data_IF_768218189908
#
_entry.id   IF_768218189908
#
_cell.length_a   1.000
_cell.length_b   1.000
_cell.length_c   1.000
_cell.angle_alpha   90.00
_cell.angle_beta   90.00
_cell.angle_gamma   90.00
#
_symmetry.space_group_name_H-M   'P 1'
#
loop_
_entity.id
_entity.type
_entity.pdbx_description
1 polymer ?
#
# COMPACT_ATOMS: atom_id res chain seq x y z
N UNK A 1 2.08 7.13 3.81
CA UNK A 1 0.65 7.69 3.39
C UNK A 1 0.29 6.43 1.89
N UNK A 2 -0.69 5.73 1.90
CA UNK A 2 -0.95 5.40 0.68
C UNK A 2 -2.04 5.64 -0.42
N UNK A 3 -2.24 5.81 -1.33
CA UNK A 3 -3.57 6.31 -2.57
C UNK A 3 -4.02 4.95 -3.04
N UNK A 4 -5.54 4.64 -2.66
CA UNK A 4 -5.73 3.47 -3.35
C UNK A 4 -6.81 4.15 -5.14
N UNK A 5 -6.59 3.97 -6.17
CA UNK A 5 -6.64 4.30 -7.61
C UNK A 5 -7.61 3.41 -7.96
N UNK A 6 -8.83 3.20 -8.51
CA UNK A 6 -9.78 2.56 -8.89
C UNK A 6 -9.94 2.96 -10.83
N UNK A 7 -9.15 1.95 -11.30
CA UNK A 7 -9.96 1.91 -12.73
C UNK A 7 -11.07 2.21 -12.95
N UNK A 8 -11.01 3.00 -14.62
CA UNK A 8 -12.40 2.88 -15.22
C UNK A 8 -13.55 1.99 -14.68
N UNK A 9 -13.24 1.01 -15.13
CA UNK A 9 -14.07 -0.77 -14.98
C UNK A 9 -14.24 -0.89 -13.78
N UNK A 10 -13.48 -1.09 -12.64
CA UNK A 10 -13.20 -1.26 -11.56
C UNK A 10 -14.15 0.20 -10.24
N UNK A 11 -15.59 0.13 -10.62
CA UNK A 11 -16.62 0.90 -10.57
C UNK A 11 -16.39 1.90 -8.89
N UNK A 12 -15.64 1.55 -7.59
CA UNK A 12 -15.65 1.51 -6.58
C UNK A 12 -14.60 0.85 -5.73
N UNK A 13 -14.06 1.72 -4.91
CA UNK A 13 -12.99 2.17 -3.63
C UNK A 13 -13.81 1.53 -2.36
N UNK A 14 -13.67 0.69 -1.51
CA UNK A 14 -14.12 0.40 -0.55
C UNK A 14 -13.02 0.66 0.46
N UNK A 15 -13.61 1.50 1.34
CA UNK A 15 -12.83 1.86 2.38
C UNK A 15 -13.12 1.63 3.76
N UNK A 16 -13.10 1.12 4.61
CA UNK A 16 -13.44 0.51 6.08
C UNK A 16 -12.59 1.54 7.25
N UNK A 17 -12.07 1.67 6.96
CA UNK A 17 -11.07 2.62 7.96
C UNK A 17 -11.35 4.21 7.76
N UNK A 18 -11.63 4.78 9.63
CA UNK A 18 -12.10 6.04 10.12
C UNK A 18 -10.89 6.36 10.13
N UNK A 19 -11.16 8.11 10.01
CA UNK A 19 -10.29 9.17 10.51
C UNK A 19 -9.71 9.19 12.20
N UNK A 20 -8.79 8.67 12.49
CA UNK A 20 -8.09 8.81 13.66
C UNK A 20 -8.10 7.10 14.11
N UNK A 21 -8.55 6.45 13.63
CA UNK A 21 -8.38 5.00 13.50
C UNK A 21 -7.06 4.35 13.71
N UNK A 22 -6.66 3.62 14.28
CA UNK A 22 -5.03 2.72 14.54
C UNK A 22 -5.32 1.44 13.44
N UNK A 23 -4.34 1.42 12.81
CA UNK A 23 -4.76 -0.06 12.26
C UNK A 23 -3.28 -0.85 12.20
N UNK A 24 -3.30 -2.22 12.43
CA UNK A 24 -2.27 -3.37 12.95
C UNK A 24 -2.00 -3.83 11.71
N UNK A 25 -0.44 -4.07 11.44
CA UNK A 25 0.11 -4.67 10.49
C UNK A 25 -0.03 -5.46 9.73
N UNK A 26 -0.70 -5.57 8.86
CA UNK A 26 -1.68 -6.67 7.76
C UNK A 26 -3.17 -6.84 7.97
N UNK A 27 -3.29 -5.91 8.52
CA UNK A 27 -4.69 -5.39 9.02
C UNK A 27 -5.26 -5.03 7.62
N UNK A 28 -6.70 -5.53 6.81
CA UNK A 28 -7.27 -5.09 6.14
C UNK A 28 -8.03 -3.46 5.88
N UNK A 29 -7.34 -2.38 5.26
CA UNK A 29 -8.44 -1.46 5.99
C UNK A 29 -9.18 -1.23 4.63
N UNK A 30 -8.98 -1.60 3.85
CA UNK A 30 -10.34 -1.43 2.24
C UNK A 30 -9.68 -2.44 1.22
N UNK A 31 -10.79 -2.26 0.16
CA UNK A 31 -10.66 -3.03 -0.70
C UNK A 31 -10.47 -1.82 -2.47
N UNK A 32 -10.01 -2.47 -3.28
CA UNK A 32 -10.12 -2.42 -4.57
C UNK A 32 -10.25 -3.45 -5.82
N UNK A 33 -10.73 -3.01 -6.81
CA UNK A 33 -11.49 -4.10 -7.61
C UNK A 33 -10.39 -4.44 -8.54
N UNK A 34 -10.59 -5.32 -9.27
CA UNK A 34 -9.67 -5.54 -10.59
C UNK A 34 -9.55 -4.47 -11.50
N UNK A 35 -8.18 -4.31 -12.35
CA UNK A 35 -7.84 -3.27 -12.76
C UNK A 35 -7.44 -1.68 -11.88
N UNK A 36 -7.41 -1.98 -10.96
CA UNK A 36 -6.69 -0.64 -10.07
C UNK A 36 -5.23 -1.01 -9.47
N UNK A 37 -4.95 0.45 -8.94
CA UNK A 37 -3.53 0.44 -8.52
C UNK A 37 -3.43 1.31 -7.28
N UNK A 38 -2.26 1.15 -6.60
CA UNK A 38 -2.25 1.62 -5.34
C UNK A 38 -0.70 2.75 -5.47
N UNK A 39 -0.68 3.71 -4.66
CA UNK A 39 0.40 4.27 -5.19
C UNK A 39 0.82 4.03 -3.14
N UNK A 40 1.85 3.48 -2.97
CA UNK A 40 2.65 3.55 -1.65
C UNK A 40 3.66 4.75 -1.64
N UNK A 41 3.70 5.46 -0.62
CA UNK A 41 4.68 6.66 -0.13
C UNK A 41 5.32 5.89 0.68
N UNK A 42 6.80 6.35 0.71
CA UNK A 42 7.77 5.78 1.53
C UNK A 42 8.40 6.59 2.26
N UNK A 43 9.02 6.83 3.17
CA UNK A 43 9.93 7.83 3.45
C UNK A 43 11.27 7.57 3.03
N UNK A 44 11.78 9.01 2.20
CA UNK A 44 13.16 8.85 1.67
C UNK A 44 14.61 8.08 1.76
N UNK A 45 14.39 7.36 3.13
CA UNK A 45 15.29 6.51 3.23
C UNK A 45 15.02 5.24 3.44
N UNK A 46 13.82 4.70 2.88
CA UNK A 46 13.77 3.05 2.11
C UNK A 46 14.01 2.84 1.27
N UNK A 47 14.73 1.32 1.51
CA UNK A 47 15.46 0.98 0.93
C UNK A 47 14.85 0.44 -0.40
N UNK A 48 14.37 0.31 -1.71
CA UNK A 48 13.43 -0.04 -2.47
C UNK A 48 14.16 -1.84 -2.87
N UNK A 49 12.82 -2.61 -2.98
CA UNK A 49 13.41 -4.19 -3.22
C UNK A 49 12.83 -4.76 -4.53
N UNK A 50 11.82 -3.59 -5.41
CA UNK A 50 11.72 -3.77 -6.65
C UNK A 50 11.72 -3.02 -7.82
N UNK A 51 11.92 -3.32 -9.38
CA UNK A 51 11.85 -2.30 -10.37
C UNK A 51 10.61 -2.60 -10.73
N UNK A 52 10.81 -1.37 -11.92
CA UNK A 52 9.89 -0.86 -12.77
C UNK A 52 9.82 -2.76 -14.12
N UNK A 53 8.64 -3.49 -13.89
CA UNK A 53 8.23 -4.45 -14.77
C UNK A 53 8.22 -5.42 -13.49
N UNK A 54 8.41 -5.41 -12.52
CA UNK A 54 8.66 -6.69 -11.85
C UNK A 54 7.06 -7.09 -11.45
N UNK A 55 6.72 -8.26 -11.52
CA UNK A 55 5.66 -8.73 -11.19
C UNK A 55 5.66 -8.99 -9.46
N UNK A 56 4.14 -8.33 -9.00
CA UNK A 56 4.00 -7.78 -7.62
C UNK A 56 2.93 -9.26 -7.04
N UNK A 57 2.88 -9.89 -6.02
CA UNK A 57 1.77 -10.10 -5.53
C UNK A 57 1.59 -9.35 -4.12
N UNK A 58 0.55 -8.79 -4.28
CA UNK A 58 0.05 -8.03 -2.73
C UNK A 58 -0.24 -8.99 -1.80
N UNK A 59 0.01 -8.32 -0.74
CA UNK A 59 0.25 -8.93 0.91
C UNK A 59 1.61 -9.92 0.70
N UNK A 60 2.10 -10.11 -0.34
CA UNK A 60 3.56 -11.16 0.19
C UNK A 60 4.84 -10.79 -0.67
N UNK A 61 4.63 -9.96 -1.92
CA UNK A 61 6.12 -9.53 -2.44
C UNK A 61 6.14 -8.14 -1.29
N UNK A 62 7.62 -8.66 -1.21
CA UNK A 62 8.61 -7.16 -0.58
C UNK A 62 9.11 -5.96 -1.58
N UNK A 63 8.33 -5.29 -1.42
CA UNK A 63 8.39 -3.60 -2.23
C UNK A 63 9.72 -3.04 -1.76
N UNK A 64 9.72 -2.99 -0.44
CA UNK A 64 10.87 -2.07 0.59
C UNK A 64 11.07 -2.51 1.29
N UNK A 65 11.89 -2.10 2.28
CA UNK A 65 12.32 -1.96 3.35
C UNK A 65 12.13 -0.55 4.16
N UNK A 66 10.92 -0.40 5.50
CA UNK A 66 11.62 1.17 5.93
C UNK A 66 13.02 1.19 6.59
N UNK A 67 13.28 2.89 6.91
CA UNK A 67 14.16 2.56 7.78
C UNK A 67 13.97 2.06 9.16
N UNK A 68 15.29 1.85 9.80
CA UNK A 68 14.53 1.70 11.25
C UNK A 68 14.40 2.49 11.82
N UNK A 69 13.56 2.43 12.83
CA UNK A 69 12.98 3.69 13.49
C UNK A 69 13.70 4.51 14.18
N UNK A 70 13.64 6.01 14.04
CA UNK A 70 14.46 6.48 14.48
C UNK A 70 13.89 7.02 16.25
N UNK A 71 14.74 6.40 16.79
CA UNK A 71 14.72 6.42 18.11
C UNK A 71 13.50 5.36 18.66
N UNK A 72 14.37 3.94 19.65
CA UNK A 72 13.91 3.89 21.28
C UNK A 72 15.37 4.46 21.82
#
# INVERSE_FOLDING_TARGET
LCIQIAGLIARRIVCWAVPGESVEKGERFGLIRFGSRMDVYLPQTSVIRVKVGDKVKGGSSIIAELPPAEGL
#
